data_IF_829039005097
#
_entry.id   IF_829039005097
#
_cell.length_a   1.000
_cell.length_b   1.000
_cell.length_c   1.000
_cell.angle_alpha   90.00
_cell.angle_beta   90.00
_cell.angle_gamma   90.00
#
_symmetry.space_group_name_H-M   'P 1'
#
loop_
_entity.id
_entity.type
_entity.pdbx_description
1 polymer ?
#
# COMPACT_ATOMS: atom_id res chain seq x y z
N UNK A 1 27.95 -22.98 -5.59
CA UNK A 1 27.86 -23.91 -4.47
C UNK A 1 29.20 -23.87 -3.87
N UNK A 2 29.24 -23.31 -2.15
CA UNK A 2 30.79 -22.73 -1.89
C UNK A 2 31.43 -23.89 -1.21
N UNK A 3 32.66 -24.81 -1.08
CA UNK A 3 33.23 -25.42 -0.70
C UNK A 3 34.59 -24.89 0.03
N UNK A 4 34.47 -25.59 1.34
CA UNK A 4 35.76 -25.21 2.51
C UNK A 4 36.69 -26.13 1.89
N UNK A 5 38.38 -25.50 2.27
CA UNK A 5 38.74 -26.49 1.89
C UNK A 5 39.45 -27.63 3.12
N UNK A 6 39.65 -28.78 2.55
CA UNK A 6 39.67 -30.14 3.55
C UNK A 6 41.24 -29.87 4.38
N UNK A 7 42.09 -29.34 4.33
CA UNK A 7 43.44 -29.11 4.58
C UNK A 7 43.61 -28.03 5.58
N UNK A 8 42.73 -27.23 5.63
CA UNK A 8 42.71 -26.15 6.44
C UNK A 8 41.57 -26.99 7.82
N UNK A 9 40.83 -27.21 7.10
CA UNK A 9 39.61 -27.55 7.94
C UNK A 9 39.77 -28.87 9.14
N UNK A 10 40.63 -29.20 8.71
CA UNK A 10 40.97 -30.94 9.50
C UNK A 10 41.58 -30.47 10.81
N UNK A 11 42.66 -29.26 10.86
CA UNK A 11 42.99 -29.25 12.28
C UNK A 11 42.28 -28.23 13.05
N UNK A 12 40.70 -27.62 12.63
CA UNK A 12 39.93 -26.91 13.03
C UNK A 12 39.70 -27.86 14.77
N UNK A 13 39.69 -27.26 15.74
CA UNK A 13 38.89 -27.31 16.83
C UNK A 13 37.36 -27.23 17.00
N UNK A 14 36.99 -26.62 15.93
CA UNK A 14 35.43 -26.61 16.24
C UNK A 14 34.51 -26.97 14.75
N UNK A 15 35.62 -28.31 14.47
CA UNK A 15 35.49 -29.12 13.28
C UNK A 15 34.13 -30.15 13.42
N UNK A 16 34.22 -30.54 14.45
CA UNK A 16 32.56 -31.27 15.19
C UNK A 16 31.50 -30.33 15.38
N UNK A 17 31.37 -29.35 15.30
CA UNK A 17 30.58 -28.40 15.21
C UNK A 17 30.09 -27.73 14.26
N UNK A 18 31.00 -27.93 13.31
CA UNK A 18 31.31 -26.98 11.96
C UNK A 18 30.43 -27.69 10.75
N UNK A 19 30.59 -28.70 10.45
CA UNK A 19 30.06 -30.13 9.60
C UNK A 19 30.97 -31.59 10.25
N UNK A 20 30.06 -32.26 9.58
CA UNK A 20 29.45 -34.22 9.86
C UNK A 20 30.30 -34.71 8.65
N UNK A 21 31.03 -33.95 7.48
CA UNK A 21 31.60 -34.97 6.49
C UNK A 21 32.65 -35.63 7.24
N UNK A 22 32.61 -37.02 6.38
CA UNK A 22 34.09 -37.40 7.00
C UNK A 22 35.55 -37.12 6.14
N UNK A 23 35.29 -36.26 4.98
CA UNK A 23 35.91 -35.72 4.38
C UNK A 23 36.74 -34.14 4.52
N UNK A 24 36.21 -34.18 5.92
CA UNK A 24 36.38 -32.34 6.47
C UNK A 24 36.01 -31.29 5.56
N UNK A 25 35.06 -31.43 4.61
CA UNK A 25 34.58 -30.42 3.64
C UNK A 25 33.50 -29.80 4.23
N UNK A 26 33.28 -28.67 4.03
CA UNK A 26 31.61 -27.97 4.33
C UNK A 26 31.46 -27.60 3.39
N UNK A 27 30.07 -27.98 2.61
CA UNK A 27 29.76 -27.59 1.34
C UNK A 27 28.42 -26.47 1.82
N UNK A 28 28.58 -25.30 1.52
CA UNK A 28 27.09 -24.54 1.36
C UNK A 28 26.72 -24.14 0.21
N UNK A 29 25.52 -24.54 0.18
CA UNK A 29 24.67 -24.10 -1.22
C UNK A 29 24.03 -22.90 -1.05
N UNK A 30 24.06 -21.78 -1.94
CA UNK A 30 23.38 -20.87 -1.60
C UNK A 30 22.59 -21.01 -3.26
N UNK A 31 21.51 -19.90 -3.29
CA UNK A 31 20.54 -20.08 -4.05
C UNK A 31 20.80 -18.57 -5.15
N UNK A 32 20.86 -18.70 -5.81
CA UNK A 32 20.78 -17.63 -7.22
C UNK A 32 20.22 -16.39 -6.37
N UNK A 33 19.03 -16.65 -5.68
CA UNK A 33 18.53 -15.14 -5.40
C UNK A 33 19.05 -15.49 -3.81
N UNK A 34 19.99 -15.62 -3.48
CA UNK A 34 19.90 -15.21 -2.22
C UNK A 34 20.43 -14.01 -1.53
N UNK A 35 21.30 -13.39 -2.45
CA UNK A 35 21.62 -11.87 -2.25
C UNK A 35 20.60 -11.06 -2.07
N UNK A 36 19.44 -10.96 -3.31
CA UNK A 36 18.44 -10.60 -3.15
C UNK A 36 17.39 -10.82 -1.53
N UNK A 37 17.16 -12.25 -1.37
CA UNK A 37 16.54 -12.34 -0.14
C UNK A 37 17.15 -11.48 1.17
N UNK A 38 18.54 -11.92 1.30
CA UNK A 38 19.15 -11.14 1.90
C UNK A 38 19.35 -9.51 2.51
N UNK A 39 19.02 -8.60 1.06
CA UNK A 39 18.66 -7.45 0.89
C UNK A 39 17.34 -7.22 1.27
N UNK A 40 16.34 -7.93 0.60
CA UNK A 40 15.09 -8.03 1.41
C UNK A 40 14.84 -8.02 2.69
N UNK A 41 15.66 -9.14 3.30
CA UNK A 41 15.68 -9.33 5.15
C UNK A 41 16.16 -7.91 5.52
N UNK A 42 17.53 -7.51 5.36
CA UNK A 42 18.05 -6.17 5.95
C UNK A 42 17.17 -5.28 6.02
N UNK A 43 16.21 -4.96 4.39
CA UNK A 43 15.62 -3.92 4.74
C UNK A 43 14.09 -3.85 5.17
N UNK A 44 13.82 -5.31 5.58
CA UNK A 44 12.63 -5.25 6.35
C UNK A 44 12.83 -5.00 7.74
N UNK A 45 14.37 -5.42 8.46
CA UNK A 45 14.85 -5.08 9.77
C UNK A 45 15.17 -3.55 9.54
N UNK A 46 15.07 -2.56 8.84
CA UNK A 46 15.48 -1.42 9.02
C UNK A 46 14.01 -0.59 9.65
N UNK A 47 14.21 0.12 10.16
CA UNK A 47 13.66 1.03 11.25
C UNK A 47 12.54 1.45 10.28
N UNK A 48 12.38 2.07 8.84
CA UNK A 48 11.57 2.35 8.27
C UNK A 48 10.61 1.02 7.84
N UNK A 49 11.24 0.14 7.48
CA UNK A 49 11.09 -1.36 7.46
C UNK A 49 9.93 -1.78 8.09
N UNK A 50 10.17 -1.65 9.56
CA UNK A 50 9.42 -1.98 10.53
C UNK A 50 8.12 -1.50 11.01
N UNK A 51 8.35 0.04 10.68
CA UNK A 51 7.49 0.78 10.69
C UNK A 51 6.73 0.60 9.19
N UNK A 52 6.64 0.28 8.16
CA UNK A 52 5.84 -0.42 7.03
C UNK A 52 5.21 -1.52 7.35
N UNK A 53 5.95 -2.53 7.57
CA UNK A 53 5.51 -3.59 8.18
C UNK A 53 4.32 -3.67 9.28
N UNK A 54 4.15 -2.73 10.11
CA UNK A 54 3.61 -2.30 10.98
C UNK A 54 2.04 -2.10 10.60
N UNK A 55 2.14 -1.60 9.32
CA UNK A 55 0.98 -0.49 8.49
C UNK A 55 0.30 -1.60 7.65
N UNK A 56 1.40 -2.72 6.79
CA UNK A 56 1.03 -3.58 5.83
C UNK A 56 0.00 -4.26 6.54
N UNK A 57 0.49 -4.97 7.72
CA UNK A 57 -0.73 -6.51 8.31
C UNK A 57 -1.78 -5.86 8.21
N UNK A 58 -2.23 -4.60 8.67
CA UNK A 58 -3.31 -3.87 9.41
C UNK A 58 -4.32 -4.08 7.31
N UNK A 59 -3.09 -3.03 6.87
CA UNK A 59 -4.26 -2.85 5.27
C UNK A 59 -3.72 -4.28 4.73
N UNK A 60 -3.22 -5.63 4.84
CA UNK A 60 -3.38 -6.96 3.97
C UNK A 60 -4.57 -7.40 4.44
N UNK A 61 -4.64 -7.89 5.87
CA UNK A 61 -5.95 -7.94 6.46
C UNK A 61 -7.02 -7.80 5.98
N UNK A 62 -7.41 -6.29 5.92
CA UNK A 62 -8.14 -6.10 4.74
C UNK A 62 -8.85 -6.35 3.99
N UNK A 63 -7.37 -6.47 2.78
CA UNK A 63 -7.72 -6.74 1.42
C UNK A 63 -8.14 -8.07 1.22
N UNK A 64 -7.46 -8.88 2.45
CA UNK A 64 -8.15 -10.47 2.49
C UNK A 64 -9.35 -10.67 2.74
N UNK A 65 -10.00 -9.82 4.04
CA UNK A 65 -11.50 -9.81 4.31
C UNK A 65 -12.55 -9.68 2.62
N UNK A 66 -11.81 -8.13 2.31
CA UNK A 66 -12.70 -7.70 0.93
C UNK A 66 -12.67 -8.96 0.29
N UNK A 67 -11.27 -9.58 -0.19
CA UNK A 67 -11.45 -10.57 -0.60
C UNK A 67 -12.64 -12.03 -0.79
N UNK A 68 -12.29 -11.71 0.24
CA UNK A 68 -13.42 -13.33 0.80
C UNK A 68 -15.08 -12.69 0.82
N UNK A 69 -15.39 -11.86 1.47
CA UNK A 69 -16.44 -11.35 1.58
C UNK A 69 -17.59 -10.67 0.11
N UNK A 70 -16.64 -10.27 -0.50
CA UNK A 70 -16.73 -9.00 -2.33
C UNK A 70 -16.33 -10.14 -3.12
N UNK A 71 -15.68 -10.46 -3.06
CA UNK A 71 -15.14 -11.18 -4.56
C UNK A 71 -14.87 -12.64 -4.29
N UNK A 72 -15.86 -13.28 -3.35
CA UNK A 72 -16.00 -15.10 -3.46
C UNK A 72 -15.28 -15.76 -3.50
N UNK A 73 -13.84 -15.32 -2.64
CA UNK A 73 -13.39 -16.51 -2.20
C UNK A 73 -12.93 -16.97 -0.89
N UNK A 74 -14.61 -16.80 -0.09
CA UNK A 74 -15.10 -17.66 0.88
C UNK A 74 -14.94 -19.30 0.38
N UNK A 75 -15.47 -19.42 -0.86
CA UNK A 75 -15.28 -20.80 -1.26
C UNK A 75 -14.14 -21.22 -2.64
N UNK A 76 -13.57 -22.08 -3.07
CA UNK A 76 -12.96 -22.36 -3.75
C UNK A 76 -14.50 -22.76 -5.19
N UNK A 77 -14.44 -22.07 -5.85
CA UNK A 77 -15.83 -22.10 -7.01
C UNK A 77 -15.46 -23.35 -8.37
N UNK A 78 -14.31 -23.77 -8.25
CA UNK A 78 -13.75 -25.07 -9.34
C UNK A 78 -13.08 -25.53 -8.66
N UNK A 79 -13.36 -26.88 -9.04
CA UNK A 79 -12.29 -28.11 -8.51
C UNK A 79 -10.83 -28.20 -9.14
N UNK A 80 -10.05 -28.67 -8.57
CA UNK A 80 -8.57 -28.45 -9.16
C UNK A 80 -7.58 -27.41 -8.85
N UNK A 81 -6.32 -28.07 -8.31
CA UNK A 81 -5.43 -26.63 -8.29
C UNK A 81 -4.98 -25.62 -8.74
N UNK A 82 -5.30 -25.56 -10.46
CA UNK A 82 -4.93 -24.80 -11.34
C UNK A 82 -6.24 -23.87 -11.48
N UNK A 83 -7.18 -24.46 -11.59
CA UNK A 83 -8.65 -23.39 -11.88
C UNK A 83 -9.17 -22.86 -10.30
N UNK A 84 -8.55 -23.34 -9.11
CA UNK A 84 -8.57 -22.41 -7.99
C UNK A 84 -7.91 -21.15 -7.96
N UNK A 85 -6.08 -21.54 -8.63
CA UNK A 85 -5.28 -20.46 -8.88
C UNK A 85 -5.93 -19.74 -9.65
N UNK A 86 -6.53 -19.78 -10.63
CA UNK A 86 -7.13 -18.97 -11.67
C UNK A 86 -7.68 -18.15 -10.97
N UNK A 87 -9.04 -18.83 -10.35
CA UNK A 87 -9.64 -18.02 -9.39
C UNK A 87 -9.11 -16.75 -8.54
N UNK A 88 -8.51 -17.23 -7.56
CA UNK A 88 -7.92 -16.71 -7.07
C UNK A 88 -6.75 -15.15 -7.82
N UNK A 89 -5.82 -15.99 -8.96
CA UNK A 89 -5.11 -14.19 -9.95
C UNK A 89 -5.65 -13.51 -10.31
N UNK A 90 -6.90 -13.85 -10.65
CA UNK A 90 -8.47 -12.90 -11.66
C UNK A 90 -8.83 -11.94 -10.14
N UNK A 91 -9.51 -12.94 -8.95
CA UNK A 91 -9.69 -11.80 -8.06
C UNK A 91 -8.45 -10.90 -7.45
N UNK A 92 -7.36 -11.37 -7.11
CA UNK A 92 -6.21 -10.39 -6.89
C UNK A 92 -6.03 -8.93 -7.99
N UNK A 93 -6.36 -9.56 -9.49
CA UNK A 93 -6.16 -8.98 -10.62
C UNK A 93 -7.05 -7.40 -10.10
N UNK A 94 -8.61 -7.90 -10.07
CA UNK A 94 -9.56 -7.19 -9.58
C UNK A 94 -9.51 -6.53 -8.94
N UNK A 95 -8.94 -6.91 -7.97
CA UNK A 95 -8.29 -5.67 -6.48
C UNK A 95 -7.61 -4.87 -6.91
N UNK A 96 -6.58 -4.68 -7.33
CA UNK A 96 -5.26 -4.25 -8.17
C UNK A 96 -6.16 -3.08 -8.78
N UNK A 97 -7.15 -3.48 -10.01
CA UNK A 97 -7.51 -2.55 -10.81
C UNK A 97 -8.59 -1.52 -9.86
N UNK A 98 -9.11 -2.03 -9.18
CA UNK A 98 -9.85 -1.49 -7.98
C UNK A 98 -9.33 -0.59 -7.01
N UNK A 99 -7.71 -0.85 -7.06
CA UNK A 99 -6.84 -0.12 -5.88
C UNK A 99 -6.40 1.09 -6.87
N UNK A 100 -6.03 0.91 -8.18
CA UNK A 100 -5.84 1.77 -9.00
C UNK A 100 -6.75 2.50 -9.40
N UNK A 101 -7.81 2.39 -10.09
CA UNK A 101 -8.86 3.53 -9.91
C UNK A 101 -8.98 4.58 -8.91
N UNK A 102 -8.95 3.90 -7.66
CA UNK A 102 -8.96 4.87 -6.19
C UNK A 102 -8.07 5.64 -6.67
N UNK A 103 -6.79 5.42 -6.51
CA UNK A 103 -5.89 6.08 -6.82
C UNK A 103 -5.62 7.52 -7.52
N UNK A 104 -6.47 7.16 -8.52
CA UNK A 104 -5.69 8.11 -9.68
C UNK A 104 -7.46 8.87 -9.23
N UNK A 105 -8.71 8.39 -9.36
CA UNK A 105 -9.92 9.64 -8.84
C UNK A 105 -9.28 10.40 -7.53
N UNK A 106 -8.17 9.84 -6.71
CA UNK A 106 -7.97 10.66 -5.29
C UNK A 106 -7.07 11.65 -6.02
N UNK A 107 -5.90 10.93 -6.40
CA UNK A 107 -5.08 12.33 -7.57
C UNK A 107 -5.76 13.47 -8.38
N UNK A 108 -6.71 12.69 -9.17
CA UNK A 108 -7.53 14.02 -9.73
C UNK A 108 -7.99 14.70 -9.02
N UNK A 109 -8.87 14.47 -8.16
CA UNK A 109 -9.60 15.28 -7.21
C UNK A 109 -8.39 16.25 -6.51
N UNK A 110 -7.31 15.86 -6.20
CA UNK A 110 -6.14 16.71 -5.81
C UNK A 110 -5.80 17.77 -6.88
N UNK A 111 -5.45 17.20 -8.02
CA UNK A 111 -5.89 18.27 -9.24
C UNK A 111 -6.74 19.38 -9.29
N UNK A 112 -7.78 18.71 -9.49
CA UNK A 112 -9.28 19.88 -9.25
C UNK A 112 -9.20 20.63 -8.02
N UNK A 113 -8.94 20.10 -7.09
CA UNK A 113 -8.24 21.06 -5.96
C UNK A 113 -7.39 22.22 -6.55
N UNK A 114 -6.64 21.56 -6.28
CA UNK A 114 -5.51 22.98 -6.81
C UNK A 114 -5.32 23.69 -7.80
N UNK A 115 -6.22 23.61 -8.78
CA UNK A 115 -6.86 23.88 -10.01
C UNK A 115 -7.84 25.06 -9.52
N UNK A 116 -8.93 24.89 -9.02
CA UNK A 116 -10.15 25.37 -8.66
C UNK A 116 -9.02 26.59 -7.17
N UNK A 117 -8.06 26.21 -6.67
CA UNK A 117 -7.60 26.72 -5.61
C UNK A 117 -6.39 28.17 -6.20
N UNK A 118 -6.32 27.62 -7.85
CA UNK A 118 -5.21 28.71 -8.42
C UNK A 118 -6.23 29.38 -9.13
N UNK A 119 -7.18 28.94 -9.41
CA UNK A 119 -8.29 30.02 -10.10
C UNK A 119 -8.89 31.15 -8.87
N UNK A 120 -9.06 30.36 -7.49
CA UNK A 120 -9.30 31.55 -6.45
C UNK A 120 -8.50 32.45 -6.13
N UNK A 121 -6.80 32.09 -6.34
CA UNK A 121 -5.98 32.60 -5.81
C UNK A 121 -6.27 33.37 -7.32
N UNK A 122 -6.11 33.83 -8.84
CA UNK A 122 -6.18 34.85 -9.72
C UNK A 122 -7.27 35.43 -9.47
N UNK A 123 -8.61 35.43 -8.95
CA UNK A 123 -9.59 35.84 -9.21
C UNK A 123 -9.51 36.68 -7.35
N UNK A 124 -8.36 36.52 -6.79
CA UNK A 124 -7.68 37.15 -5.80
C UNK A 124 -6.90 38.45 -5.96
N UNK A 125 -5.98 37.97 -6.94
CA UNK A 125 -5.24 38.99 -7.62
C UNK A 125 -5.95 40.10 -8.80
N UNK A 126 -6.97 39.77 -9.22
CA UNK A 126 -7.88 40.30 -10.03
C UNK A 126 -8.59 40.91 -9.19
N UNK A 127 -8.94 40.72 -8.05
CA UNK A 127 -9.75 41.74 -6.44
C UNK A 127 -8.94 42.69 -6.58
N UNK A 128 -7.97 42.23 -6.01
CA UNK A 128 -6.87 43.43 -5.81
C UNK A 128 -6.42 44.69 -7.03
N UNK A 129 -6.67 44.40 -8.16
CA UNK A 129 -6.12 45.57 -9.14
C UNK A 129 -7.40 46.16 -9.37
N UNK A 130 -8.47 45.96 -9.21
CA UNK A 130 -9.80 47.03 -9.46
C UNK A 130 -10.61 47.15 -8.01
N UNK A 131 -10.53 47.92 -7.31
CA UNK A 131 -10.76 48.72 -5.83
C UNK A 131 -9.90 50.08 -6.20
N UNK A 132 -10.94 50.75 -7.21
CA UNK A 132 -11.22 52.30 -7.17
C UNK A 132 -12.03 52.85 -6.47
N UNK A 133 -12.41 53.62 -5.35
CA UNK A 133 -13.37 53.36 -4.14
C UNK A 133 -14.29 54.83 -5.28
N UNK A 134 -15.47 53.97 -5.48
CA UNK A 134 -16.75 55.64 -5.53
C UNK A 134 -17.59 55.20 -4.43
N UNK A 135 -18.45 55.91 -3.99
CA UNK A 135 -19.10 55.54 -3.05
C UNK A 135 -20.80 55.93 -3.23
N UNK A 136 -21.39 54.91 -3.74
CA UNK A 136 -23.00 55.39 -3.26
C UNK A 136 -23.36 54.11 -2.89
N UNK A 137 -24.15 54.27 -1.87
CA UNK A 137 -25.62 53.25 -1.37
C UNK A 137 -26.22 52.45 -2.35
N UNK A 138 -26.62 51.16 -1.87
CA UNK A 138 -27.84 50.87 -1.00
C UNK A 138 -27.91 49.20 -0.49
N UNK A 139 -27.81 48.65 0.59
CA UNK A 139 -28.92 48.22 1.46
C UNK A 139 -29.30 47.12 1.02
N UNK A 140 -29.39 45.85 1.21
CA UNK A 140 -30.32 44.76 1.67
C UNK A 140 -29.48 43.58 2.40
N UNK A 141 -29.62 43.88 3.53
CA UNK A 141 -28.86 42.89 4.65
C UNK A 141 -30.24 41.73 4.78
N UNK A 142 -29.72 40.35 4.15
CA UNK A 142 -30.32 39.40 4.93
C UNK A 142 -29.68 38.72 5.49
N UNK A 143 -30.18 38.27 7.17
CA UNK A 143 -29.93 37.71 7.77
C UNK A 143 -29.18 36.55 7.60
N UNK A 144 -28.55 35.99 8.61
CA UNK A 144 -28.09 34.79 9.32
C UNK A 144 -29.21 34.04 10.00
N UNK A 145 -29.44 32.85 9.51
CA UNK A 145 -29.51 31.88 10.65
C UNK A 145 -28.82 30.80 10.31
N UNK A 146 -28.05 30.39 10.97
CA UNK A 146 -27.41 28.75 11.26
C UNK A 146 -28.01 28.00 11.80
N UNK A 147 -28.49 26.83 11.62
CA UNK A 147 -28.66 25.51 12.65
C UNK A 147 -27.85 24.16 11.98
N UNK A 148 -27.03 24.03 12.58
CA UNK A 148 -26.42 22.45 12.46
C UNK A 148 -27.03 21.49 13.01
N UNK A 149 -27.22 20.23 12.52
CA UNK A 149 -27.05 18.88 13.34
C UNK A 149 -28.05 18.09 12.27
N UNK A 150 -26.82 17.27 11.80
CA UNK A 150 -26.97 15.71 12.23
C UNK A 150 -28.01 15.12 12.32
N UNK A 151 -28.55 14.00 11.79
CA UNK A 151 -29.16 12.80 11.69
C UNK A 151 -29.20 11.78 11.42
N UNK A 152 -28.56 10.64 11.15
CA UNK A 152 -28.08 9.00 10.34
C UNK A 152 -29.83 8.52 10.26
N UNK A 153 -29.04 7.44 9.04
CA UNK A 153 -30.19 5.91 8.88
C UNK A 153 -31.60 6.63 8.37
N UNK A 154 -31.96 6.10 7.27
CA UNK A 154 -31.71 4.61 6.77
C UNK A 154 -32.26 4.09 5.00
N UNK A 155 -31.58 3.15 4.34
CA UNK A 155 -31.89 2.71 3.00
C UNK A 155 -32.68 1.33 3.45
N UNK A 156 -34.07 1.65 3.56
CA UNK A 156 -34.54 0.18 3.06
C UNK A 156 -34.73 -0.10 1.81
N UNK A 157 -33.78 -1.51 1.68
CA UNK A 157 -34.36 -2.21 0.44
C UNK A 157 -35.42 -3.40 1.08
N UNK A 158 -36.17 -3.83 -0.12
CA UNK A 158 -36.06 -4.64 -0.83
C UNK A 158 -35.87 -4.05 -2.16
#
# INVERSE_FOLDING_TARGET
EYKSNPNVCQNCLFLSRCTRSKTFQKVVTRHVWENAKEWVRKNRLSERGKQLYKRRRETIERSFADAKELHSLRYARYRGLAKVKEQCLLTAMAQNVKKLALLLSKRGKSLVIRLINKLNFLNLFISLKYTTPSPFLAKKTWSLSSSQRTKRISILLP
#
